data_IF_000621983270
#
_entry.id   IF_000621983270
#
_cell.length_a   1.000
_cell.length_b   1.000
_cell.length_c   1.000
_cell.angle_alpha   90.00
_cell.angle_beta   90.00
_cell.angle_gamma   90.00
#
_symmetry.space_group_name_H-M   'P 1'
#
loop_
_entity.id
_entity.type
_entity.pdbx_description
1 polymer ?
#
# COMPACT_ATOMS: atom_id res chain seq x y z
N UNK A 1 -8.58 -29.00 0.46
CA UNK A 1 -7.79 -29.12 -0.87
C UNK A 1 -7.21 -26.94 0.04
N UNK A 2 -6.04 -27.58 0.54
CA UNK A 2 -5.17 -26.64 1.59
C UNK A 2 -4.73 -25.90 0.47
N UNK A 3 -5.10 -24.41 -0.02
CA UNK A 3 -4.22 -23.37 -0.94
C UNK A 3 -2.44 -23.61 0.01
N UNK A 4 -1.83 -23.50 -0.45
CA UNK A 4 -0.77 -23.33 -0.28
C UNK A 4 -0.49 -21.69 0.22
N UNK A 5 -0.23 -21.37 1.47
CA UNK A 5 0.07 -20.49 1.52
C UNK A 5 1.58 -19.75 1.23
N UNK A 6 1.13 -18.81 -0.11
CA UNK A 6 2.71 -18.38 -0.41
C UNK A 6 3.55 -17.81 0.93
N UNK A 7 4.41 -18.32 1.28
CA UNK A 7 5.23 -18.10 2.21
C UNK A 7 5.81 -16.42 2.30
N UNK A 8 6.14 -15.67 1.52
CA UNK A 8 7.01 -14.64 1.51
C UNK A 8 5.94 -13.90 2.52
N UNK A 9 4.44 -13.32 1.97
CA UNK A 9 3.87 -12.08 2.52
C UNK A 9 3.76 -12.41 4.02
N UNK A 10 3.47 -13.60 4.25
CA UNK A 10 3.16 -14.26 5.43
C UNK A 10 4.07 -14.12 6.54
N UNK A 11 5.49 -14.54 6.33
CA UNK A 11 6.52 -14.44 6.91
C UNK A 11 7.10 -13.20 7.07
N UNK A 12 6.72 -12.48 6.18
CA UNK A 12 7.50 -10.28 6.04
C UNK A 12 6.33 -9.88 7.18
N UNK A 13 5.42 -10.46 7.28
CA UNK A 13 4.09 -9.45 7.78
C UNK A 13 4.38 -10.40 9.69
N UNK A 14 4.70 -11.27 9.55
CA UNK A 14 5.14 -12.20 11.26
C UNK A 14 6.42 -11.13 11.74
N UNK A 15 7.44 -10.97 10.62
CA UNK A 15 8.95 -10.74 11.25
C UNK A 15 8.64 -8.84 11.36
N UNK A 16 7.55 -8.07 10.45
CA UNK A 16 7.45 -6.74 10.82
C UNK A 16 6.53 -6.50 11.67
N UNK A 17 5.49 -7.56 12.24
CA UNK A 17 4.87 -6.87 13.48
C UNK A 17 4.95 -6.50 14.49
N UNK A 18 6.34 -6.99 15.43
CA UNK A 18 6.63 -6.19 16.27
C UNK A 18 6.95 -5.11 16.37
N UNK A 19 7.73 -4.73 15.00
CA UNK A 19 8.30 -3.03 14.75
C UNK A 19 7.35 -2.52 14.60
N UNK A 20 5.93 -3.23 13.67
CA UNK A 20 5.08 -2.23 13.55
C UNK A 20 4.29 -1.99 14.59
N UNK A 21 3.82 -2.88 15.72
CA UNK A 21 3.03 -2.39 17.08
C UNK A 21 3.97 -1.41 17.85
N UNK A 22 5.64 -1.37 18.23
CA UNK A 22 6.27 -0.55 18.99
C UNK A 22 6.70 0.86 18.17
N UNK A 23 5.88 1.23 17.06
CA UNK A 23 6.06 2.11 16.35
C UNK A 23 4.37 3.28 16.36
N UNK A 24 4.05 2.32 16.70
CA UNK A 24 2.47 3.00 17.00
C UNK A 24 1.51 3.09 15.49
N UNK A 25 1.79 1.98 14.44
CA UNK A 25 1.30 1.85 13.31
C UNK A 25 -0.21 1.57 13.51
N UNK A 26 -0.81 1.00 14.09
CA UNK A 26 -2.13 1.24 14.26
C UNK A 26 -2.66 2.04 13.59
N UNK A 27 -2.56 3.45 13.76
CA UNK A 27 -3.47 4.30 13.24
C UNK A 27 -3.60 4.15 12.01
N UNK A 28 -2.58 3.51 11.05
CA UNK A 28 -2.82 3.60 9.56
C UNK A 28 -3.66 2.35 8.73
N UNK A 29 -5.05 1.99 10.53
CA UNK A 29 -5.99 1.14 9.84
C UNK A 29 -5.99 -0.40 9.91
N UNK A 30 -4.09 -0.67 10.36
CA UNK A 30 -3.28 -2.05 10.10
C UNK A 30 -3.23 -2.42 12.08
N UNK A 31 -4.26 -3.23 12.64
CA UNK A 31 -4.45 -3.55 13.92
C UNK A 31 -3.96 -4.53 14.16
N UNK A 32 -4.10 -5.80 12.94
CA UNK A 32 -3.50 -6.91 13.23
C UNK A 32 -2.78 -7.38 12.46
N UNK A 33 -1.81 -8.54 12.63
CA UNK A 33 -0.42 -9.01 11.73
C UNK A 33 -1.65 -9.71 10.40
N UNK A 34 -2.29 -10.35 10.56
CA UNK A 34 -3.27 -10.69 9.27
C UNK A 34 -3.45 -9.76 8.09
N UNK A 35 -3.81 -8.23 8.83
CA UNK A 35 -3.83 -7.09 8.18
C UNK A 35 -2.80 -6.92 7.49
N UNK A 36 -1.72 -6.23 7.73
CA UNK A 36 -0.54 -5.95 7.45
C UNK A 36 -0.34 -7.43 6.71
N UNK A 37 -0.28 -8.83 6.89
CA UNK A 37 -0.11 -9.82 5.87
C UNK A 37 -0.74 -9.75 4.60
N UNK A 38 -2.35 -8.80 4.49
CA UNK A 38 -3.32 -8.67 3.40
C UNK A 38 -2.60 -7.66 2.62
N UNK A 39 -2.53 -6.70 2.84
CA UNK A 39 -1.17 -5.25 2.59
C UNK A 39 -0.49 -5.96 1.63
N UNK A 40 0.60 -6.50 2.63
CA UNK A 40 1.76 -7.36 1.66
C UNK A 40 1.51 -8.16 0.82
N UNK A 41 0.66 -8.86 0.85
CA UNK A 41 0.17 -9.71 -0.36
C UNK A 41 -0.37 -9.12 -1.34
N UNK A 42 -1.18 -7.92 -1.20
CA UNK A 42 -1.84 -7.40 -2.38
C UNK A 42 -0.30 -6.85 -2.90
N UNK A 43 0.45 -5.88 -2.19
CA UNK A 43 1.56 -5.40 -3.10
C UNK A 43 2.40 -6.28 -3.87
N UNK A 44 3.05 -7.54 -3.36
CA UNK A 44 3.85 -8.70 -3.54
C UNK A 44 3.27 -9.13 -5.08
N UNK A 45 1.70 -9.33 -5.00
CA UNK A 45 0.83 -9.41 -6.18
C UNK A 45 1.01 -8.75 -7.43
N UNK A 46 0.93 -7.46 -6.75
CA UNK A 46 0.68 -6.51 -7.64
C UNK A 46 2.24 -6.58 -8.25
N UNK A 47 3.44 -6.75 -7.68
CA UNK A 47 5.05 -6.77 -8.39
C UNK A 47 5.11 -7.61 -9.14
N UNK A 48 4.18 -8.98 -8.89
CA UNK A 48 4.76 -10.22 -9.99
C UNK A 48 3.76 -9.18 -11.52
N UNK A 49 2.76 -8.18 -11.71
CA UNK A 49 2.02 -8.17 -12.81
C UNK A 49 3.07 -7.14 -14.13
N UNK A 50 1.94 -7.08 -14.69
CA UNK A 50 2.57 -6.30 -16.07
C UNK A 50 1.79 -5.52 -16.38
N UNK A 51 1.99 -4.45 -17.01
CA UNK A 51 1.34 -2.84 -17.54
C UNK A 51 2.25 -2.72 -18.91
N UNK A 52 1.69 -2.80 -19.74
CA UNK A 52 1.92 -2.19 -21.12
C UNK A 52 3.58 -3.15 -21.77
N UNK A 53 3.59 -3.95 -21.45
CA UNK A 53 4.59 -4.92 -21.36
C UNK A 53 5.84 -4.62 -20.14
N UNK A 54 5.42 -3.62 -19.61
CA UNK A 54 6.53 -3.14 -18.15
C UNK A 54 6.27 -3.91 -17.28
N UNK A 55 7.03 -4.59 -16.36
CA UNK A 55 6.69 -5.04 -15.08
C UNK A 55 6.34 -3.56 -13.96
N UNK A 56 5.08 -3.88 -13.09
CA UNK A 56 4.44 -3.18 -12.17
C UNK A 56 5.59 -2.82 -11.19
N UNK A 57 5.85 -1.42 -11.11
CA UNK A 57 6.73 -0.94 -10.33
C UNK A 57 6.66 0.29 -9.41
N UNK A 58 5.82 0.93 -8.31
CA UNK A 58 5.42 1.49 -7.45
C UNK A 58 6.18 1.65 -6.20
N UNK A 59 6.01 2.73 -5.44
CA UNK A 59 6.19 3.02 -3.83
C UNK A 59 4.66 3.47 -3.53
N UNK A 60 4.34 2.70 -2.42
CA UNK A 60 3.50 2.44 -1.17
C UNK A 60 3.24 2.80 -0.15
N UNK A 61 2.49 3.95 -0.03
CA UNK A 61 2.89 4.96 1.62
C UNK A 61 1.68 4.50 2.06
N UNK A 62 1.51 3.71 3.47
CA UNK A 62 0.47 3.63 4.55
C UNK A 62 0.56 4.79 5.29
N UNK A 63 -0.59 5.41 4.80
CA UNK A 63 -1.37 6.94 5.83
C UNK A 63 -2.21 7.27 6.15
N UNK A 64 -2.94 8.23 6.97
CA UNK A 64 -4.00 8.33 7.29
C UNK A 64 -3.93 9.53 6.54
N UNK A 65 -5.48 9.86 6.00
CA UNK A 65 -6.02 10.74 5.58
C UNK A 65 -5.57 12.25 5.59
N UNK A 66 -5.78 12.74 6.86
CA UNK A 66 -4.71 14.10 8.13
C UNK A 66 -3.30 13.78 7.53
N UNK A 67 -2.48 12.88 6.99
CA UNK A 67 -1.06 12.96 6.80
C UNK A 67 -1.12 13.43 4.93
N UNK A 68 -1.87 13.55 4.83
CA UNK A 68 -2.20 14.26 3.56
C UNK A 68 -2.72 15.57 3.38
N UNK A 69 -2.76 16.31 4.70
CA UNK A 69 -3.09 17.53 4.41
C UNK A 69 -1.70 18.49 3.29
N UNK A 70 -2.21 19.68 2.72
CA UNK A 70 -0.82 20.41 2.24
C UNK A 70 0.03 21.17 3.14
N UNK A 71 -0.66 20.79 4.19
CA UNK A 71 0.24 21.70 5.67
C UNK A 71 0.99 21.15 5.69
N UNK A 72 0.83 19.43 6.46
CA UNK A 72 1.67 18.51 6.97
C UNK A 72 3.09 17.96 5.73
N UNK A 73 2.16 18.58 4.68
CA UNK A 73 3.76 17.98 3.24
C UNK A 73 4.33 18.73 3.35
N UNK A 74 3.62 20.49 2.80
CA UNK A 74 4.78 21.46 2.74
C UNK A 74 6.22 21.83 2.86
N UNK A 75 6.34 21.40 3.79
CA UNK A 75 8.00 21.22 4.17
C UNK A 75 8.73 20.40 2.89
N UNK A 76 7.81 19.01 2.68
CA UNK A 76 8.79 18.03 2.19
C UNK A 76 8.63 17.97 0.68
N UNK A 77 7.68 19.03 0.19
CA UNK A 77 7.57 19.72 -1.12
C UNK A 77 7.07 18.40 -1.74
N UNK A 78 6.18 17.52 -1.43
CA UNK A 78 4.94 16.74 -1.91
C UNK A 78 4.02 17.26 -2.20
N UNK A 79 3.75 17.20 -3.69
CA UNK A 79 2.18 17.38 -4.28
C UNK A 79 1.36 16.18 -4.45
N UNK A 80 0.02 16.54 -3.23
CA UNK A 80 -0.90 15.63 -3.50
C UNK A 80 -1.72 15.75 -4.69
N UNK A 81 -2.24 14.25 -5.10
CA UNK A 81 -2.76 14.30 -6.44
C UNK A 81 -4.21 13.65 -5.85
N UNK A 82 -5.51 14.05 -5.28
CA UNK A 82 -6.53 12.92 -5.29
C UNK A 82 -6.95 12.43 -6.05
N UNK A 83 -7.36 11.61 -5.80
CA UNK A 83 -8.47 11.15 -7.02
C UNK A 83 -9.69 11.73 -6.39
N UNK A 84 -10.55 11.69 -7.92
CA UNK A 84 -12.00 12.33 -7.48
C UNK A 84 -12.72 10.91 -6.54
N UNK A 85 -12.53 9.42 -6.94
CA UNK A 85 -13.19 8.42 -5.80
C UNK A 85 -12.06 7.16 -5.33
N UNK A 86 -11.92 7.63 -3.99
CA UNK A 86 -11.37 6.38 -3.43
C UNK A 86 -11.77 4.60 -4.56
N UNK A 87 -10.63 4.10 -4.50
CA UNK A 87 -10.26 2.94 -5.02
C UNK A 87 -10.25 1.81 -4.32
N UNK A 88 -10.43 0.80 -4.96
CA UNK A 88 -10.41 -0.65 -3.70
C UNK A 88 -8.40 -1.21 -3.96
N UNK A 89 -8.54 -1.25 -3.12
CA UNK A 89 -6.64 -2.04 -2.70
C UNK A 89 -6.43 -2.86 -3.14
N UNK A 90 -6.27 -3.32 -4.18
CA UNK A 90 -6.48 -5.06 -5.27
C UNK A 90 -5.36 -4.46 -6.22
N UNK A 91 -4.42 -6.00 -6.01
CA UNK A 91 -3.53 -5.82 -6.86
C UNK A 91 -3.14 -5.21 -8.77
N UNK A 92 -4.91 -5.59 -9.27
CA UNK A 92 -5.15 -4.46 -10.47
C UNK A 92 -5.43 -3.37 -10.68
N UNK A 93 -5.37 -2.43 -9.21
CA UNK A 93 -5.95 -1.10 -9.23
C UNK A 93 -4.43 -0.68 -9.16
N UNK A 94 -3.78 -1.57 -8.59
CA UNK A 94 -2.30 -0.92 -8.61
C UNK A 94 -1.54 -1.30 -9.91
N UNK A 95 -1.79 -2.17 -10.56
CA UNK A 95 -0.73 -2.25 -11.96
C UNK A 95 -1.26 -1.29 -12.43
N UNK A 96 -3.01 -0.79 -12.94
CA UNK A 96 -3.57 0.32 -13.80
C UNK A 96 -2.88 1.26 -13.09
N UNK A 97 -2.51 1.97 -12.05
CA UNK A 97 -2.56 3.52 -11.49
C UNK A 97 -0.66 3.02 -12.08
N UNK A 98 -0.05 2.16 -11.72
CA UNK A 98 1.24 2.16 -11.71
C UNK A 98 2.07 2.97 -12.98
N UNK A 99 1.61 2.48 -13.79
CA UNK A 99 2.09 3.80 -15.57
C UNK A 99 1.65 5.15 -14.82
N UNK A 100 0.90 5.96 -13.80
CA UNK A 100 0.89 7.29 -13.69
C UNK A 100 1.43 7.54 -11.85
N UNK A 101 2.51 6.50 -11.99
CA UNK A 101 2.98 6.87 -10.73
C UNK A 101 4.45 6.44 -11.07
N UNK A 102 5.28 7.57 -11.68
CA UNK A 102 6.67 7.23 -11.58
C UNK A 102 7.45 6.57 -10.53
N UNK A 103 8.24 5.31 -10.64
CA UNK A 103 9.02 5.16 -8.88
C UNK A 103 9.59 5.92 -8.09
N UNK A 104 10.41 7.27 -8.58
CA UNK A 104 11.43 7.70 -8.08
C UNK A 104 10.60 9.18 -7.75
N UNK A 105 9.59 9.56 -8.55
CA UNK A 105 8.88 10.91 -7.76
C UNK A 105 7.51 10.95 -7.38
N UNK A 106 7.00 9.26 -7.23
CA UNK A 106 6.08 9.58 -6.95
C UNK A 106 5.42 8.26 -6.51
N UNK A 107 4.58 8.49 -5.21
CA UNK A 107 4.03 7.32 -4.04
C UNK A 107 2.94 7.33 -4.52
N UNK A 108 2.43 6.14 -4.53
CA UNK A 108 0.92 5.79 -4.27
C UNK A 108 0.21 5.77 -2.50
N UNK A 109 -0.49 6.72 -2.36
CA UNK A 109 -0.63 7.39 -0.50
C UNK A 109 -2.30 6.13 -0.54
N UNK A 110 -2.39 5.29 0.61
CA UNK A 110 -3.05 3.92 0.84
C UNK A 110 -3.73 4.40 2.01
N UNK A 111 -4.80 4.54 2.63
CA UNK A 111 -5.54 4.58 3.51
C UNK A 111 -6.06 3.63 3.53
N UNK A 112 -5.47 2.45 4.67
CA UNK A 112 -6.10 1.03 4.79
C UNK A 112 -7.44 1.37 5.69
N UNK A 113 -8.54 0.60 4.83
CA UNK A 113 -9.75 0.24 5.63
C UNK A 113 -9.92 -1.27 5.44
N UNK A 114 -10.45 -1.91 6.43
CA UNK A 114 -11.18 -3.10 6.40
C UNK A 114 -12.33 -2.97 5.12
N UNK A 115 -12.25 -3.43 4.02
CA UNK A 115 -13.63 -3.29 3.28
C UNK A 115 -13.62 -2.10 2.37
N UNK A 116 -12.60 -1.04 2.43
CA UNK A 116 -12.95 -0.12 1.77
C UNK A 116 -11.37 0.02 1.48
N UNK A 117 -11.24 0.36 -0.30
CA UNK A 117 -9.93 1.05 -0.24
C UNK A 117 -9.70 2.24 -0.36
N UNK A 118 -8.45 2.54 -0.79
CA UNK A 118 -7.77 3.57 -1.09
C UNK A 118 -8.58 5.07 -0.56
#
# INVERSE_FOLDING_TARGET
MELRSHGYPDLLARQLWPTWVGKGNYRFGIDSRDALGRVLSVAYQASLLHEEGRQVTCRIALCAETDLDPAVLAPYSFRVLNLSRPRPFDEQEIRRLSPAVTFYRSILAVNWSEGRGF
#
